data_IF_370453881374
#
_entry.id   IF_370453881374
#
_cell.length_a   1.000
_cell.length_b   1.000
_cell.length_c   1.000
_cell.angle_alpha   90.00
_cell.angle_beta   90.00
_cell.angle_gamma   90.00
#
_symmetry.space_group_name_H-M   'P 1'
#
loop_
_entity.id
_entity.type
_entity.pdbx_description
1 polymer ?
#
# COMPACT_ATOMS: atom_id res chain seq x y z
N UNK A 1 -10.23 -14.66 -9.55
CA UNK A 1 -11.21 -14.30 -10.84
C UNK A 1 -9.97 -14.84 -11.92
N UNK A 2 -10.53 -15.52 -13.21
CA UNK A 2 -9.53 -15.87 -14.35
C UNK A 2 -9.20 -15.00 -14.96
N UNK A 3 -10.16 -14.08 -15.61
CA UNK A 3 -9.89 -13.07 -16.77
C UNK A 3 -10.39 -11.58 -15.89
N UNK A 4 -9.36 -10.51 -16.33
CA UNK A 4 -10.01 -9.64 -15.74
C UNK A 4 -10.28 -8.39 -16.91
N UNK A 5 -10.29 -9.11 -17.62
CA UNK A 5 -10.93 -8.24 -18.88
C UNK A 5 -12.13 -7.57 -19.10
N UNK A 6 -13.20 -6.28 -19.28
CA UNK A 6 -13.85 -5.69 -18.97
C UNK A 6 -14.17 -5.48 -17.31
N UNK A 7 -13.40 -5.76 -16.55
CA UNK A 7 -13.43 -5.11 -15.00
C UNK A 7 -13.06 -4.28 -14.93
N UNK A 8 -13.19 -3.48 -13.73
CA UNK A 8 -13.03 -2.38 -12.90
C UNK A 8 -11.99 -2.52 -11.74
N UNK A 9 -10.81 -1.81 -11.68
CA UNK A 9 -10.03 -1.68 -10.33
C UNK A 9 -10.18 -0.09 -9.78
N UNK A 10 -9.64 -0.17 -8.39
CA UNK A 10 -9.61 1.05 -8.14
C UNK A 10 -8.36 1.27 -7.71
N UNK A 11 -7.66 1.98 -7.91
CA UNK A 11 -6.56 2.00 -7.28
C UNK A 11 -5.69 3.61 -6.20
N UNK A 12 -5.14 3.53 -5.20
CA UNK A 12 -5.23 4.51 -4.37
C UNK A 12 -3.44 5.03 -4.12
N UNK A 13 -2.76 5.63 -4.07
CA UNK A 13 -1.36 6.06 -4.61
C UNK A 13 -1.53 6.23 -5.70
N UNK A 14 -2.04 6.33 -6.72
CA UNK A 14 -1.71 5.47 -7.96
C UNK A 14 -1.11 6.76 -9.05
N UNK A 15 -0.69 7.69 -8.36
CA UNK A 15 0.15 9.09 -9.25
C UNK A 15 1.23 8.78 -9.55
N UNK A 16 2.16 7.29 -8.52
CA UNK A 16 3.45 7.12 -8.98
C UNK A 16 3.53 5.66 -8.46
N UNK A 17 4.99 5.23 -8.26
CA UNK A 17 5.40 4.30 -7.62
C UNK A 17 4.42 2.93 -7.94
N UNK A 18 4.17 1.64 -6.76
CA UNK A 18 3.37 0.76 -7.10
C UNK A 18 1.91 1.11 -7.50
N UNK A 19 1.54 2.07 -6.96
CA UNK A 19 0.31 2.71 -7.60
C UNK A 19 -0.13 2.63 -8.75
N UNK A 20 1.03 3.32 -9.71
CA UNK A 20 1.07 3.52 -10.97
C UNK A 20 1.00 2.81 -12.01
N UNK A 21 2.12 1.95 -10.84
CA UNK A 21 2.40 0.55 -11.67
C UNK A 21 1.32 -0.64 -11.66
N UNK A 22 0.90 -0.77 -10.59
CA UNK A 22 -0.40 -1.59 -10.92
C UNK A 22 -1.69 -0.99 -11.79
N UNK A 23 -2.02 0.64 -11.71
CA UNK A 23 -2.94 0.71 -13.05
C UNK A 23 -2.40 0.65 -14.37
N UNK A 24 -0.90 0.66 -14.45
CA UNK A 24 -0.66 0.36 -16.03
C UNK A 24 -0.81 -1.17 -16.01
N UNK A 25 -0.70 -2.20 -15.44
CA UNK A 25 -0.95 -3.45 -15.36
C UNK A 25 -2.39 -3.87 -15.57
N UNK A 26 -3.00 -2.98 -14.63
CA UNK A 26 -4.39 -3.92 -14.70
C UNK A 26 -4.84 -2.90 -16.15
N UNK A 27 -4.75 -1.71 -16.60
CA UNK A 27 -5.38 -1.30 -17.99
C UNK A 27 -5.01 -2.43 -19.31
N UNK A 28 -3.66 -2.72 -18.61
CA UNK A 28 -3.19 -3.54 -20.09
C UNK A 28 -3.44 -5.24 -19.94
N UNK A 29 -4.38 -5.01 -18.94
CA UNK A 29 -5.15 -6.34 -19.07
C UNK A 29 -6.59 -6.50 -19.22
N UNK A 30 -6.87 -5.21 -19.98
CA UNK A 30 -8.54 -4.76 -20.49
C UNK A 30 -9.19 -4.42 -19.50
N UNK A 31 -8.74 -3.61 -18.31
CA UNK A 31 -9.71 -3.26 -17.27
C UNK A 31 -9.64 -2.10 -17.49
N UNK A 32 -10.77 -1.38 -16.69
CA UNK A 32 -11.09 0.42 -16.26
C UNK A 32 -10.24 0.23 -15.32
N UNK A 33 -9.92 1.62 -14.86
CA UNK A 33 -8.84 1.96 -14.03
C UNK A 33 -9.03 3.36 -13.78
N UNK A 34 -9.94 3.44 -12.08
CA UNK A 34 -9.98 4.58 -11.13
C UNK A 34 -9.03 4.37 -10.47
N UNK A 35 -8.09 6.26 -11.02
CA UNK A 35 -6.91 6.22 -10.23
C UNK A 35 -6.80 7.11 -9.72
N UNK A 36 -6.74 7.15 -8.00
CA UNK A 36 -6.91 7.76 -7.34
C UNK A 36 -5.37 8.62 -6.25
N UNK A 37 -5.20 9.11 -5.73
CA UNK A 37 -4.43 9.95 -5.45
C UNK A 37 -4.47 11.68 -5.12
N UNK A 38 -3.65 12.10 -4.03
CA UNK A 38 -3.71 13.73 -3.51
C UNK A 38 -3.25 14.30 -4.48
N UNK A 39 -1.84 14.20 -5.18
CA UNK A 39 -1.34 15.02 -5.77
C UNK A 39 -1.73 15.15 -7.67
N UNK A 40 -2.52 16.13 -7.54
CA UNK A 40 -3.49 16.68 -8.60
C UNK A 40 -2.93 16.15 -10.15
N UNK A 41 -1.54 17.28 -9.97
CA UNK A 41 -0.83 17.56 -11.09
C UNK A 41 0.07 15.82 -11.55
N UNK A 42 0.51 15.36 -10.34
CA UNK A 42 1.03 14.28 -10.61
C UNK A 42 -0.30 13.27 -11.33
N UNK A 43 -0.94 12.73 -10.91
CA UNK A 43 -1.86 12.01 -10.93
C UNK A 43 -2.68 12.34 -12.56
N UNK A 44 -3.00 13.82 -12.99
CA UNK A 44 -3.09 14.06 -14.20
C UNK A 44 -1.62 13.37 -15.39
N UNK A 45 -0.54 13.58 -15.05
CA UNK A 45 0.64 13.69 -15.74
C UNK A 45 0.71 12.02 -16.06
N UNK A 46 0.31 11.12 -14.87
CA UNK A 46 0.38 9.88 -14.42
C UNK A 46 -0.86 8.59 -15.46
N UNK A 47 -2.06 9.74 -15.46
CA UNK A 47 -3.13 8.70 -16.38
C UNK A 47 -3.06 9.39 -17.89
N UNK A 48 -1.95 10.15 -18.41
CA UNK A 48 -1.76 10.14 -19.89
C UNK A 48 -0.83 8.76 -20.19
N UNK A 49 -0.09 8.71 -19.27
CA UNK A 49 0.76 7.35 -19.44
C UNK A 49 0.26 5.99 -19.21
N UNK A 50 -1.12 5.59 -18.58
CA UNK A 50 -1.49 4.90 -18.57
C UNK A 50 -2.42 4.18 -20.27
N UNK A 51 -1.90 2.99 -20.48
CA UNK A 51 -2.16 3.01 -22.20
C UNK A 51 -3.34 1.45 -21.87
N UNK A 52 -4.99 1.93 -21.61
CA UNK A 52 -5.63 1.05 -21.68
C UNK A 52 -6.54 0.36 -22.86
N UNK A 53 -6.67 -0.52 -23.02
CA UNK A 53 -7.12 -2.06 -24.33
C UNK A 53 -8.35 -0.96 -24.80
N UNK A 54 -8.83 -1.19 -25.94
CA UNK A 54 -9.90 -0.85 -26.28
C UNK A 54 -11.14 -0.99 -25.44
N UNK A 55 -12.32 0.06 -25.26
CA UNK A 55 -13.23 0.09 -24.39
C UNK A 55 -13.20 -0.32 -22.98
N UNK A 56 -11.74 0.12 -22.87
CA UNK A 56 -11.18 0.16 -21.19
C UNK A 56 -11.07 1.86 -20.69
N UNK A 57 -11.40 2.43 -19.81
CA UNK A 57 -11.04 3.65 -19.33
C UNK A 57 -10.12 3.80 -17.96
N UNK A 58 -9.47 5.03 -18.21
CA UNK A 58 -8.38 5.45 -17.36
C UNK A 58 -9.21 6.47 -16.86
N UNK A 59 -9.89 6.87 -15.40
CA UNK A 59 -10.34 7.65 -14.88
C UNK A 59 -9.64 8.40 -13.69
N UNK A 60 -8.68 9.67 -13.37
CA UNK A 60 -7.86 10.17 -12.68
C UNK A 60 -9.06 10.89 -11.54
N UNK A 61 -8.75 10.67 -10.63
CA UNK A 61 -9.58 11.44 -9.10
C UNK A 61 -8.90 11.90 -7.85
N UNK A 62 -8.92 12.87 -7.93
CA UNK A 62 -8.08 13.47 -6.45
C UNK A 62 -8.77 12.97 -5.30
N UNK A 63 -8.18 12.46 -4.28
CA UNK A 63 -8.10 11.92 -3.29
C UNK A 63 -7.39 11.99 -2.09
N UNK A 64 -7.48 12.82 -0.72
CA UNK A 64 -6.98 12.44 0.16
C UNK A 64 -7.87 11.37 1.31
N UNK A 65 -7.25 9.68 1.07
CA UNK A 65 -7.42 8.39 1.72
C UNK A 65 -7.51 9.07 3.25
N UNK A 66 -6.82 9.72 3.89
CA UNK A 66 -7.03 9.94 5.49
C UNK A 66 -8.37 11.18 5.62
N UNK A 67 -9.27 11.43 4.53
CA UNK A 67 -10.38 11.71 4.90
C UNK A 67 -11.84 10.53 4.14
N UNK A 68 -12.46 10.12 5.04
CA UNK A 68 -13.46 9.01 5.11
C UNK A 68 -14.85 9.78 4.00
N UNK A 69 -14.86 10.97 3.79
CA UNK A 69 -15.72 11.66 2.88
C UNK A 69 -15.51 11.72 1.62
N UNK A 70 -14.31 11.91 1.50
CA UNK A 70 -13.54 11.74 0.30
C UNK A 70 -12.94 10.79 -0.38
N UNK A 71 -13.02 9.39 0.77
CA UNK A 71 -12.84 7.90 -0.16
C UNK A 71 -14.26 7.93 -0.51
N UNK A 72 -15.24 8.21 0.54
CA UNK A 72 -16.69 7.96 0.12
C UNK A 72 -17.59 8.33 -1.29
N UNK A 73 -17.09 9.80 -1.49
CA UNK A 73 -17.63 10.52 -2.48
C UNK A 73 -16.86 9.81 -4.03
N UNK A 74 -15.37 9.21 -4.10
CA UNK A 74 -14.56 8.30 -4.87
C UNK A 74 -15.54 7.35 -5.28
N UNK A 75 -16.01 6.42 -4.65
CA UNK A 75 -16.59 4.98 -4.03
C UNK A 75 -17.68 5.24 -5.36
N UNK A 76 -18.64 6.64 -4.40
CA UNK A 76 -20.37 7.07 -5.52
C UNK A 76 -19.94 7.16 -7.02
N UNK A 77 -18.95 7.92 -7.14
CA UNK A 77 -18.51 8.44 -8.60
C UNK A 77 -18.10 7.46 -9.19
N UNK A 78 -17.21 5.98 -8.64
CA UNK A 78 -16.54 4.83 -9.57
C UNK A 78 -18.29 4.12 -9.87
N UNK A 79 -19.39 3.42 -8.56
CA UNK A 79 -20.02 3.11 -8.86
C UNK A 79 -20.95 4.00 -9.63
N UNK A 80 -21.40 5.13 -9.87
CA UNK A 80 -22.07 6.02 -10.51
C UNK A 80 -21.64 6.12 -12.16
N UNK A 81 -20.25 5.65 -11.83
CA UNK A 81 -19.57 5.38 -13.70
C UNK A 81 -19.30 3.66 -13.96
N UNK A 82 -19.30 3.04 -13.13
CA UNK A 82 -19.19 1.62 -13.86
C UNK A 82 -19.88 0.82 -13.25
N UNK A 83 -20.79 1.09 -12.35
CA UNK A 83 -21.79 -0.24 -11.82
C UNK A 83 -21.03 -0.92 -10.74
N UNK A 84 -19.64 -1.52 -11.13
CA UNK A 84 -19.49 -2.70 -10.23
C UNK A 84 -17.79 -2.28 -10.07
N UNK A 85 -17.16 -2.51 -9.08
CA UNK A 85 -15.98 -2.60 -8.79
C UNK A 85 -15.64 -4.42 -8.29
N UNK A 86 -14.38 -4.22 -9.11
CA UNK A 86 -13.48 -6.03 -9.30
C UNK A 86 -12.24 -6.01 -7.95
N UNK A 87 -11.39 -5.10 -8.53
CA UNK A 87 -10.40 -5.13 -7.82
C UNK A 87 -10.72 -3.69 -6.88
N UNK A 88 -10.17 -3.68 -5.43
CA UNK A 88 -9.71 -2.57 -4.82
C UNK A 88 -8.37 -2.59 -4.45
N UNK A 89 -7.29 -2.02 -4.69
CA UNK A 89 -5.95 -1.88 -3.98
C UNK A 89 -5.58 -0.42 -3.45
N UNK A 90 -6.11 -0.37 -2.06
CA UNK A 90 -5.82 -0.32 -0.83
C UNK A 90 -4.35 0.54 -1.11
N UNK A 91 -3.88 1.22 -1.73
CA UNK A 91 -2.25 1.24 -1.57
C UNK A 91 -1.35 2.90 -1.34
N UNK A 92 -2.60 3.71 -1.49
CA UNK A 92 -1.76 4.62 -0.68
C UNK A 92 -1.44 5.18 0.58
N UNK A 93 0.40 5.36 0.78
CA UNK A 93 1.05 5.60 1.87
C UNK A 93 1.71 6.32 1.82
N UNK A 94 2.50 6.68 2.75
CA UNK A 94 3.36 7.99 3.38
C UNK A 94 4.35 7.20 4.18
N UNK A 95 5.71 7.05 3.78
CA UNK A 95 6.98 7.23 5.18
C UNK A 95 6.89 8.57 6.14
N UNK A 96 7.25 7.92 7.13
CA UNK A 96 7.47 8.40 8.47
C UNK A 96 8.40 8.07 9.43
N UNK A 97 9.06 8.60 10.00
CA UNK A 97 9.65 8.02 11.36
C UNK A 97 10.55 9.19 11.91
N UNK A 98 11.08 8.54 13.08
CA UNK A 98 12.27 9.24 13.96
C UNK A 98 11.98 8.98 15.30
N UNK A 99 13.10 9.44 16.16
CA UNK A 99 12.76 8.83 17.58
C UNK A 99 11.55 9.64 17.98
N UNK A 100 10.91 8.25 19.13
CA UNK A 100 9.63 8.08 19.17
C UNK A 100 9.19 9.30 20.14
N UNK A 101 9.99 9.38 21.11
CA UNK A 101 10.74 10.45 22.22
C UNK A 101 10.54 11.93 21.56
N UNK A 102 10.50 11.99 20.37
CA UNK A 102 10.48 13.60 19.87
C UNK A 102 9.36 13.45 18.86
N UNK A 103 8.73 12.58 18.39
CA UNK A 103 7.59 12.60 17.09
C UNK A 103 6.27 13.88 18.01
N UNK A 104 5.84 14.84 17.42
CA UNK A 104 4.62 14.79 17.51
C UNK A 104 2.96 14.17 17.65
N UNK A 105 1.94 14.25 18.51
CA UNK A 105 0.88 13.20 18.25
C UNK A 105 0.15 13.59 16.77
N UNK A 106 0.75 15.06 15.83
CA UNK A 106 0.12 15.22 14.73
C UNK A 106 0.84 14.57 13.89
N UNK A 107 2.40 13.99 13.71
CA UNK A 107 3.28 13.02 12.70
C UNK A 107 2.62 11.79 13.20
N UNK A 108 2.35 11.11 13.95
CA UNK A 108 1.50 9.58 14.45
C UNK A 108 -0.18 10.08 13.71
N UNK A 109 -0.64 11.08 13.98
CA UNK A 109 -1.62 10.98 12.93
C UNK A 109 -1.86 10.86 11.93
N UNK A 110 -0.61 12.22 11.16
CA UNK A 110 -0.52 12.14 9.75
C UNK A 110 -0.25 10.52 9.27
N UNK A 111 0.21 9.96 9.53
CA UNK A 111 0.75 8.33 9.09
C UNK A 111 0.32 7.40 9.48
N UNK A 112 -0.91 7.43 10.32
CA UNK A 112 -1.70 6.41 10.47
C UNK A 112 -3.26 6.68 9.75
N UNK A 113 -3.63 7.87 9.84
CA UNK A 113 -4.24 8.47 8.70
C UNK A 113 -4.19 7.86 7.38
N UNK A 114 -3.33 8.21 6.73
CA UNK A 114 -3.15 7.50 5.49
C UNK A 114 -2.68 5.96 5.34
N UNK A 115 -1.84 5.80 5.99
CA UNK A 115 -1.24 4.34 5.86
C UNK A 115 -2.28 3.01 6.25
N UNK A 116 -3.22 3.43 7.18
CA UNK A 116 -4.48 2.91 8.15
C UNK A 116 -5.78 2.93 7.96
N UNK A 117 -6.04 4.17 8.46
CA UNK A 117 -7.32 4.60 8.29
C UNK A 117 -7.46 4.65 6.41
N UNK A 118 -7.11 5.19 5.61
CA UNK A 118 -7.05 5.08 4.25
C UNK A 118 -7.71 3.85 4.08
N UNK A 119 -7.18 2.75 4.25
CA UNK A 119 -6.98 1.19 4.23
C UNK A 119 -8.89 1.15 4.52
N UNK A 120 -8.94 1.13 5.74
CA UNK A 120 -10.23 1.40 7.14
C UNK A 120 -11.35 1.82 5.71
N UNK A 121 -11.17 3.23 5.57
CA UNK A 121 -11.83 4.08 4.66
C UNK A 121 -12.34 3.32 3.29
N UNK A 122 -11.04 2.83 2.72
CA UNK A 122 -11.53 2.02 1.50
C UNK A 122 -12.82 0.74 1.76
N UNK A 123 -11.92 0.21 2.68
CA UNK A 123 -12.99 -1.33 2.71
C UNK A 123 -14.06 -0.87 3.40
N UNK A 124 -14.51 0.44 4.30
CA UNK A 124 -15.81 0.47 4.73
C UNK A 124 -16.82 1.22 3.63
N UNK A 125 -15.79 1.99 2.51
CA UNK A 125 -16.91 2.35 0.92
C UNK A 125 -16.96 1.65 0.38
N UNK A 126 -16.30 0.45 -0.28
CA UNK A 126 -15.81 0.17 -1.59
C UNK A 126 -16.72 -1.54 -0.87
N UNK A 127 -15.96 -2.04 -0.32
CA UNK A 127 -16.38 -3.64 0.64
C UNK A 127 -17.68 -4.09 0.59
N UNK A 128 -18.66 -3.25 1.12
CA UNK A 128 -20.36 -3.34 0.52
C UNK A 128 -21.22 -3.27 -0.50
N UNK A 129 -20.36 -2.65 -0.74
CA UNK A 129 -20.70 -2.20 -2.73
C UNK A 129 -20.77 -3.40 -3.30
N UNK A 130 -19.65 -3.91 -2.94
CA UNK A 130 -18.46 -5.20 -3.74
C UNK A 130 -19.46 -6.41 -3.50
N UNK A 131 -19.31 -6.67 -2.34
CA UNK A 131 -20.48 -7.74 -2.04
C UNK A 131 -21.91 -7.62 -2.27
N UNK A 132 -22.33 -6.53 -1.97
CA UNK A 132 -24.18 -6.42 -2.65
C UNK A 132 -23.71 -6.84 -3.97
N UNK A 133 -22.80 -6.62 -5.16
CA UNK A 133 -22.83 -6.87 -6.31
C UNK A 133 -22.60 -8.39 -6.70
N UNK A 134 -22.15 -9.23 -5.68
CA UNK A 134 -22.11 -10.79 -6.00
C UNK A 134 -21.24 -11.62 -7.44
N UNK A 135 -21.26 -10.14 -7.14
CA UNK A 135 -19.42 -10.00 -8.56
C UNK A 135 -18.16 -11.14 -7.84
N UNK A 136 -17.53 -11.87 -8.67
CA UNK A 136 -16.36 -12.12 -8.09
C UNK A 136 -15.47 -10.63 -7.94
N UNK A 137 -15.06 -10.70 -7.06
CA UNK A 137 -13.77 -9.31 -6.18
C UNK A 137 -12.94 -9.64 -5.80
N UNK A 138 -11.85 -8.49 -5.64
CA UNK A 138 -10.78 -8.81 -4.97
C UNK A 138 -9.98 -7.39 -4.02
N UNK A 139 -9.18 -7.68 -3.13
CA UNK A 139 -9.51 -6.12 -1.93
C UNK A 139 -7.63 -6.63 -1.66
N UNK A 140 -7.12 -5.99 -1.93
CA UNK A 140 -5.50 -5.95 -2.22
C UNK A 140 -5.18 -4.73 -0.95
N UNK A 141 -4.90 -4.77 -0.10
CA UNK A 141 -4.03 -3.86 0.88
C UNK A 141 -2.40 -4.01 0.80
N UNK A 142 -2.27 -2.88 0.86
CA UNK A 142 -0.52 -2.69 0.60
C UNK A 142 -0.38 -2.70 2.13
N UNK A 143 0.50 -3.66 2.53
CA UNK A 143 1.20 -3.37 4.11
C UNK A 143 2.56 -3.09 4.00
N UNK A 144 3.85 -4.00 4.14
CA UNK A 144 5.52 -3.88 4.21
C UNK A 144 5.85 -5.05 4.62
N UNK A 145 6.90 -5.49 4.59
CA UNK A 145 8.00 -6.14 5.99
C UNK A 145 7.78 -5.39 6.78
N UNK A 146 7.97 -4.20 6.89
CA UNK A 146 7.81 -3.24 8.34
C UNK A 146 6.46 -3.67 9.01
N UNK A 147 5.17 -4.55 8.33
CA UNK A 147 4.16 -4.75 9.09
C UNK A 147 4.56 -6.28 10.05
N UNK A 148 5.84 -7.00 9.17
CA UNK A 148 6.29 -7.91 10.33
C UNK A 148 7.47 -8.19 11.00
N UNK A 149 8.43 -6.85 10.62
CA UNK A 149 9.70 -6.69 11.37
C UNK A 149 9.54 -5.00 11.58
N UNK A 150 9.75 -4.97 13.00
CA UNK A 150 10.00 -3.69 13.61
C UNK A 150 11.07 -3.06 13.97
N UNK A 151 11.47 -1.80 12.77
CA UNK A 151 12.60 -1.00 13.09
C UNK A 151 12.47 0.00 13.87
N UNK A 152 13.74 0.21 14.33
CA UNK A 152 14.16 1.63 15.56
C UNK A 152 14.04 2.85 14.39
N UNK A 153 13.06 4.04 15.01
CA UNK A 153 12.92 5.11 14.18
C UNK A 153 12.19 5.06 13.21
N UNK A 154 10.84 3.96 13.12
CA UNK A 154 9.87 3.97 12.41
C UNK A 154 9.01 3.53 13.10
N UNK A 155 9.00 4.02 14.29
CA UNK A 155 7.37 3.68 15.05
C UNK A 155 5.93 4.20 14.77
N UNK A 156 5.34 5.18 13.85
CA UNK A 156 3.92 5.07 12.89
C UNK A 156 4.10 4.18 11.89
N UNK A 157 4.99 4.48 11.17
CA UNK A 157 5.15 3.74 10.18
C UNK A 157 5.30 1.71 10.20
N UNK A 158 5.92 1.55 11.37
CA UNK A 158 5.77 0.48 11.63
C UNK A 158 4.30 -0.36 12.43
N UNK A 159 3.94 0.78 12.93
CA UNK A 159 2.45 0.59 14.00
C UNK A 159 1.51 0.48 12.67
N UNK A 160 1.00 1.15 12.00
CA UNK A 160 0.25 1.13 10.77
C UNK A 160 0.35 -0.26 9.92
N UNK A 161 1.34 -0.52 9.66
CA UNK A 161 1.76 -1.86 8.63
C UNK A 161 1.59 -2.98 9.47
N UNK A 162 2.16 -3.11 10.65
CA UNK A 162 1.16 -4.19 11.73
C UNK A 162 -0.17 -4.22 11.77
N UNK A 163 -0.75 -3.12 11.91
CA UNK A 163 -2.41 -3.06 11.87
C UNK A 163 -3.15 -3.45 10.76
N UNK A 164 -2.49 -2.92 9.10
CA UNK A 164 -2.73 -2.99 7.82
C UNK A 164 -2.80 -5.08 7.65
N UNK A 165 -1.39 -5.57 7.99
CA UNK A 165 -1.44 -6.74 8.49
C UNK A 165 -2.65 -7.58 8.88
N UNK A 166 -2.88 -6.92 10.17
CA UNK A 166 -4.21 -8.00 11.29
C UNK A 166 -5.46 -7.63 10.79
N UNK A 167 -5.80 -6.34 9.95
CA UNK A 167 -6.77 -6.37 9.06
C UNK A 167 -7.07 -7.20 8.19
N UNK A 168 -6.32 -6.99 7.51
CA UNK A 168 -6.15 -7.94 6.14
C UNK A 168 -6.54 -9.64 6.61
N UNK A 169 -5.58 -10.43 7.27
CA UNK A 169 -6.07 -11.49 8.15
C UNK A 169 -7.50 -11.71 8.44
N UNK A 170 -7.81 -10.58 9.83
CA UNK A 170 -9.33 -10.83 9.85
C UNK A 170 -10.13 -10.55 8.69
N UNK A 171 -10.04 -10.12 7.86
CA UNK A 171 -11.07 -9.84 6.41
C UNK A 171 -10.96 -11.06 5.61
N UNK A 172 -9.92 -11.54 5.54
CA UNK A 172 -9.72 -12.97 4.79
C UNK A 172 -10.33 -14.03 5.61
N UNK A 173 -10.61 -14.27 7.02
CA UNK A 173 -11.60 -14.63 7.82
C UNK A 173 -12.96 -14.84 7.50
N UNK A 174 -13.38 -13.57 7.44
CA UNK A 174 -14.60 -13.00 7.43
C UNK A 174 -15.32 -13.33 5.92
N UNK A 175 -14.16 -13.39 5.12
CA UNK A 175 -14.52 -13.37 3.39
C UNK A 175 -14.63 -14.79 2.97
N UNK A 176 -13.86 -16.14 3.91
CA UNK A 176 -14.05 -17.57 3.75
C UNK A 176 -15.54 -17.70 2.99
N UNK A 177 -15.78 -18.52 1.60
CA UNK A 177 -16.98 -18.80 1.26
C UNK A 177 -17.27 -18.02 -0.01
N UNK A 178 -16.88 -16.54 0.10
CA UNK A 178 -17.17 -15.13 -0.72
C UNK A 178 -16.62 -15.15 -1.50
N UNK A 179 -17.19 -14.81 -2.84
CA UNK A 179 -16.53 -14.37 -4.31
C UNK A 179 -15.76 -13.36 -4.27
N UNK A 180 -15.53 -12.97 -2.98
CA UNK A 180 -14.30 -11.56 -2.85
C UNK A 180 -13.07 -12.14 -2.51
N UNK A 181 -11.51 -12.39 -2.81
CA UNK A 181 -10.84 -12.53 -2.02
C UNK A 181 -9.97 -11.79 -1.94
N UNK A 182 -9.21 -11.45 -1.11
CA UNK A 182 -8.16 -10.80 -0.41
C UNK A 182 -6.67 -11.09 -0.22
N UNK A 183 -6.05 -10.02 -0.58
CA UNK A 183 -4.18 -10.24 -0.59
C UNK A 183 -4.00 -9.02 0.50
N UNK A 184 -2.78 -9.50 0.88
CA UNK A 184 -1.93 -8.39 1.70
C UNK A 184 -0.68 -8.15 1.05
N UNK A 185 -0.19 -7.02 0.60
CA UNK A 185 0.88 -6.74 -0.29
C UNK A 185 2.22 -6.50 1.07
N UNK A 186 2.69 -7.22 0.93
CA UNK A 186 4.05 -7.17 1.59
C UNK A 186 5.33 -6.42 1.22
N UNK A 187 5.45 -5.15 1.02
CA UNK A 187 7.03 -5.00 -0.10
C UNK A 187 8.17 -4.70 0.81
N UNK A 188 9.04 -5.14 0.67
CA UNK A 188 10.91 -4.78 1.04
C UNK A 188 10.99 -3.70 0.24
N UNK A 189 12.18 -3.55 -0.05
CA UNK A 189 12.90 -2.12 -0.84
C UNK A 189 12.12 -2.09 -2.25
N UNK A 190 11.32 -1.07 -2.53
CA UNK A 190 11.17 -0.97 -4.27
C UNK A 190 11.35 0.47 -4.48
N UNK A 191 11.59 0.80 -5.91
CA UNK A 191 12.44 2.05 -6.05
C UNK A 191 10.60 3.01 -6.60
N UNK A 192 10.90 3.59 -5.43
CA UNK A 192 9.29 4.37 -5.47
C UNK A 192 10.19 6.17 -4.55
N UNK A 193 9.17 6.96 -4.79
CA UNK A 193 9.10 7.85 -3.91
C UNK A 193 8.70 7.96 -2.34
N UNK A 194 8.36 6.92 -1.70
CA UNK A 194 7.86 6.69 -0.61
C UNK A 194 8.86 7.47 0.69
N UNK A 195 10.12 7.90 0.03
CA UNK A 195 11.22 8.35 1.06
C UNK A 195 11.33 9.69 0.69
N UNK A 196 10.02 10.14 0.05
CA UNK A 196 10.13 11.88 0.15
C UNK A 196 8.40 12.02 0.52
N UNK A 197 8.05 11.34 1.06
CA UNK A 197 6.68 11.44 1.63
C UNK A 197 6.28 13.03 2.61
N UNK A 198 7.53 13.74 3.06
CA UNK A 198 7.09 15.16 3.50
C UNK A 198 6.88 16.12 2.68
N UNK A 199 6.60 16.03 1.23
CA UNK A 199 6.11 16.41 0.18
C UNK A 199 4.52 16.54 -0.32
N UNK A 200 3.82 15.60 0.69
CA UNK A 200 2.58 15.96 1.34
C UNK A 200 2.35 16.04 2.62
N UNK A 201 3.27 16.59 3.50
CA UNK A 201 2.78 16.73 4.80
C UNK A 201 2.02 17.54 5.03
N UNK A 202 1.03 17.59 5.48
CA UNK A 202 -0.02 18.46 5.87
C UNK A 202 0.70 19.65 6.55
N UNK A 203 -0.30 21.07 6.52
CA UNK A 203 0.33 22.29 6.83
C UNK A 203 0.12 22.71 8.67
N UNK A 204 -0.36 21.39 9.42
CA UNK A 204 -0.70 21.59 10.44
C UNK A 204 0.46 20.58 11.43
N UNK A 205 1.05 19.43 10.50
CA UNK A 205 2.11 18.93 10.90
C UNK A 205 3.10 19.52 10.89
N UNK A 206 3.91 20.00 12.26
CA UNK A 206 5.13 20.48 12.31
C UNK A 206 6.41 20.02 11.14
N UNK A 207 7.09 21.02 10.90
CA UNK A 207 8.52 20.30 10.41
C UNK A 207 9.10 20.46 11.72
N UNK A 208 10.07 19.09 11.67
CA UNK A 208 11.11 18.74 12.77
C UNK A 208 12.40 19.00 12.29
N UNK A 209 13.28 19.59 13.18
CA UNK A 209 14.53 19.60 12.63
C UNK A 209 15.22 18.20 13.03
N UNK A 210 16.03 17.76 11.81
CA UNK A 210 16.47 16.64 11.76
C UNK A 210 17.70 16.77 12.20
N UNK A 211 17.75 15.48 12.72
CA UNK A 211 19.25 15.71 13.88
C UNK A 211 20.18 14.78 12.93
N UNK A 212 21.51 14.92 13.17
CA UNK A 212 22.52 14.16 12.41
C UNK A 212 22.04 12.49 11.86
N UNK A 213 21.34 11.85 13.05
CA UNK A 213 21.12 10.26 12.88
C UNK A 213 20.20 10.27 12.27
N UNK A 214 19.17 11.54 11.82
CA UNK A 214 18.16 11.10 10.83
C UNK A 214 18.01 11.16 9.53
N UNK A 215 19.12 12.36 9.12
CA UNK A 215 19.96 12.30 8.07
C UNK A 215 20.70 11.47 7.25
N UNK A 216 21.31 10.89 8.51
CA UNK A 216 22.19 9.43 8.02
C UNK A 216 21.22 8.57 7.14
N UNK A 217 20.18 8.08 8.05
CA UNK A 217 19.05 7.10 8.17
C UNK A 217 18.57 7.39 6.92
N UNK A 218 18.18 8.82 6.05
CA UNK A 218 17.31 9.21 5.19
C UNK A 218 18.35 8.98 4.34
N UNK A 219 19.03 9.59 4.01
CA UNK A 219 20.01 9.12 2.72
C UNK A 219 20.65 7.52 2.45
N UNK A 220 20.70 6.89 3.52
CA UNK A 220 20.66 4.90 3.29
C UNK A 220 19.36 4.68 3.41
N UNK A 221 18.36 5.32 3.67
CA UNK A 221 16.84 5.14 2.83
C UNK A 221 16.89 4.99 1.12
N UNK A 222 17.11 6.41 1.38
CA UNK A 222 17.07 6.75 -0.04
C UNK A 222 18.11 6.03 -0.95
N UNK A 223 19.14 5.47 -0.77
CA UNK A 223 20.13 4.84 -1.43
C UNK A 223 19.61 3.19 -2.02
N UNK A 224 18.49 2.79 -0.73
CA UNK A 224 18.25 1.25 -0.83
C UNK A 224 17.13 1.06 -1.47
N UNK A 225 16.10 2.34 -1.87
CA UNK A 225 14.96 2.21 -2.22
C UNK A 225 15.54 2.96 -3.86
N UNK A 226 16.37 3.89 -3.91
CA UNK A 226 16.92 3.47 -5.63
C UNK A 226 17.42 2.69 -6.22
N UNK A 227 18.13 1.67 -5.24
CA UNK A 227 18.49 0.03 -5.85
C UNK A 227 17.29 -1.06 -5.55
N UNK A 228 16.16 -0.87 -5.15
CA UNK A 228 15.12 -1.79 -4.75
C UNK A 228 14.49 -2.41 -6.30
N UNK A 229 13.46 -3.28 -5.78
CA UNK A 229 12.81 -3.51 -7.14
C UNK A 229 11.86 -2.71 -8.01
N UNK A 230 11.89 -2.62 -9.44
CA UNK A 230 11.09 -1.95 -10.06
C UNK A 230 9.29 -1.73 -9.76
N UNK A 231 8.74 -0.58 -9.38
CA UNK A 231 7.38 -0.89 -8.93
C UNK A 231 6.34 -1.97 -10.05
N UNK A 232 6.53 -2.21 -11.30
CA UNK A 232 6.52 -3.09 -11.99
C UNK A 232 6.33 -4.71 -11.75
N UNK A 233 7.57 -5.21 -10.86
CA UNK A 233 7.95 -6.50 -10.61
C UNK A 233 6.29 -6.52 -9.41
N UNK A 234 6.52 -5.52 -8.61
CA UNK A 234 5.60 -5.33 -8.01
C UNK A 234 4.10 -5.66 -8.03
N UNK A 235 3.93 -4.76 -9.89
CA UNK A 235 2.51 -4.72 -9.96
C UNK A 235 2.02 -6.17 -10.47
N UNK A 236 2.95 -7.11 -10.87
CA UNK A 236 2.60 -8.46 -11.55
C UNK A 236 2.77 -9.60 -10.63
N UNK A 237 3.16 -9.29 -9.58
CA UNK A 237 3.23 -10.01 -8.29
C UNK A 237 1.61 -9.59 -7.38
N UNK A 238 1.36 -8.68 -7.57
CA UNK A 238 -0.32 -7.85 -7.52
C UNK A 238 -0.91 -9.03 -8.26
N UNK A 239 -0.96 -8.60 -9.46
CA UNK A 239 -1.65 -9.48 -10.92
C UNK A 239 -1.85 -10.50 -10.50
N UNK A 240 -0.76 -11.16 -10.55
CA UNK A 240 -0.95 -13.15 -10.20
C UNK A 240 -1.78 -13.49 -9.14
N UNK A 241 -1.32 -12.57 -7.82
CA UNK A 241 -2.09 -12.75 -6.47
C UNK A 241 -3.59 -12.50 -7.07
N UNK A 242 -4.37 -11.75 -6.78
CA UNK A 242 -5.29 -11.29 -7.99
C UNK A 242 -6.18 -12.24 -8.60
N UNK A 243 -5.30 -13.21 -9.66
CA UNK A 243 -5.94 -14.40 -10.34
C UNK A 243 -6.01 -15.59 -9.72
N UNK A 244 -4.96 -15.83 -8.42
CA UNK A 244 -4.46 -17.15 -7.99
C UNK A 244 -5.35 -16.74 -6.69
N UNK A 245 -5.63 -15.75 -6.02
CA UNK A 245 -6.72 -15.27 -5.16
C UNK A 245 -5.81 -15.68 -4.10
N UNK A 246 -4.53 -15.39 -4.27
CA UNK A 246 -3.01 -15.92 -3.04
C UNK A 246 -3.44 -14.33 -1.69
N UNK A 247 -3.05 -15.10 -0.56
CA UNK A 247 -3.45 -14.21 0.15
C UNK A 247 -2.33 -13.27 0.98
N UNK A 248 -0.49 -13.83 0.76
CA UNK A 248 0.62 -13.30 1.22
C UNK A 248 1.09 -12.72 -0.18
N UNK A 249 1.21 -11.49 -0.23
CA UNK A 249 2.29 -11.31 -1.42
C UNK A 249 3.31 -10.64 -0.56
N UNK A 250 4.55 -11.61 -0.81
CA UNK A 250 5.94 -11.39 -0.85
C UNK A 250 6.83 -10.78 -1.62
N UNK A 251 7.24 -9.34 -1.92
CA UNK A 251 8.20 -9.26 -3.04
C UNK A 251 9.45 -9.52 -2.65
N UNK A 252 9.99 -9.76 -1.43
CA UNK A 252 11.31 -10.24 -0.70
C UNK A 252 11.51 -11.40 0.21
N UNK A 253 11.20 -12.49 -0.53
CA UNK A 253 11.26 -13.77 0.58
C UNK A 253 12.92 -13.86 0.76
N UNK A 254 13.83 -13.35 0.83
CA UNK A 254 14.92 -13.09 1.33
C UNK A 254 14.63 -12.60 2.99
N UNK A 255 13.81 -11.90 3.25
CA UNK A 255 13.68 -11.35 4.51
C UNK A 255 12.61 -12.23 5.57
N UNK A 256 11.70 -13.60 4.76
CA UNK A 256 11.04 -14.26 5.20
C UNK A 256 11.69 -14.44 6.79
N UNK A 257 13.63 -15.61 6.44
CA UNK A 257 13.94 -15.82 7.92
C UNK A 257 13.83 -14.89 8.81
N UNK A 258 14.32 -13.77 8.66
CA UNK A 258 13.57 -12.28 9.35
C UNK A 258 12.75 -12.72 10.87
N UNK A 259 11.46 -12.77 9.79
CA UNK A 259 10.17 -13.21 10.45
C UNK A 259 9.94 -14.27 11.26
N UNK A 260 10.33 -15.49 10.73
CA UNK A 260 10.36 -16.45 11.58
C UNK A 260 11.28 -16.39 12.63
N UNK A 261 12.55 -15.82 12.65
CA UNK A 261 13.36 -15.46 13.65
C UNK A 261 12.91 -15.03 15.36
N UNK A 262 11.65 -13.71 14.61
CA UNK A 262 10.99 -12.68 15.68
C UNK A 262 9.83 -13.83 16.00
N UNK A 263 9.17 -14.75 15.65
CA UNK A 263 8.36 -15.91 15.88
C UNK A 263 9.29 -16.76 16.81
N UNK A 264 9.86 -17.19 16.68
CA UNK A 264 10.94 -17.92 17.70
C UNK A 264 11.18 -17.53 18.97
N UNK A 265 11.49 -16.07 18.67
CA UNK A 265 12.02 -15.13 19.99
C UNK A 265 11.16 -14.99 20.94
N UNK A 266 9.62 -14.85 20.04
CA UNK A 266 8.39 -14.47 20.62
C UNK A 266 7.96 -16.02 21.43
N UNK A 267 8.26 -16.82 20.94
CA UNK A 267 7.94 -18.21 21.59
C UNK A 267 9.01 -18.12 22.76
N UNK A 268 9.86 -17.83 22.76
CA UNK A 268 10.99 -18.61 23.73
C UNK A 268 11.27 -17.46 24.36
N UNK A 269 10.54 -16.23 24.44
CA UNK A 269 9.90 -14.86 25.60
C UNK A 269 11.61 -14.42 25.79
N UNK A 270 12.47 -14.30 24.50
CA UNK A 270 13.95 -13.35 24.23
C UNK A 270 13.59 -12.38 23.78
N UNK A 271 14.01 -11.22 24.41
CA UNK A 271 14.09 -9.86 23.96
C UNK A 271 14.28 -9.83 22.75
N UNK A 272 13.68 -8.60 21.77
CA UNK A 272 13.79 -8.68 20.40
C UNK A 272 15.27 -8.20 20.20
N UNK A 273 16.11 -8.80 19.39
CA UNK A 273 17.73 -8.26 18.99
C UNK A 273 17.50 -6.89 17.96
N UNK A 274 18.06 -6.34 18.25
CA UNK A 274 18.66 -5.09 17.30
C UNK A 274 18.23 -5.00 16.23
N UNK A 275 16.98 -5.01 15.42
CA UNK A 275 17.31 -4.75 13.94
C UNK A 275 18.14 -3.57 13.36
N UNK A 276 19.18 -3.71 12.75
CA UNK A 276 19.55 -2.62 11.89
C UNK A 276 18.89 -3.12 10.48
N UNK A 277 18.05 -1.46 10.36
CA UNK A 277 17.57 -1.59 8.31
C UNK A 277 18.82 -1.88 7.49
N UNK A 278 20.37 -1.71 8.36
CA UNK A 278 21.14 -2.28 7.31
C UNK A 278 21.75 -3.84 7.12
N UNK A 279 20.90 -4.64 7.95
CA UNK A 279 21.33 -6.41 8.36
C UNK A 279 19.98 -6.57 7.13
N UNK A 280 19.09 -6.04 6.32
CA UNK A 280 18.34 -6.44 5.74
C UNK A 280 18.66 -6.36 4.09
N UNK A 281 20.11 -5.87 4.15
CA UNK A 281 21.11 -6.29 2.65
C UNK A 281 20.62 -7.95 2.65
N UNK A 282 20.21 -8.18 1.06
CA UNK A 282 20.60 -9.53 1.02
C UNK A 282 22.05 -10.11 1.20
N UNK A 283 22.10 -11.14 1.77
CA UNK A 283 23.37 -11.60 2.23
C UNK A 283 24.23 -11.58 0.59
N UNK A 284 25.33 -11.09 0.62
CA UNK A 284 26.15 -10.88 -1.12
C UNK A 284 26.12 -12.39 -1.27
N UNK A 285 26.16 -12.82 -2.80
CA UNK A 285 26.73 -14.20 -3.28
C UNK A 285 27.28 -14.69 -2.69
#
# INVERSE_FOLDING_TARGET
MKDLSGRVAVVTGAASGIGLAMAKRFAASGMSVVMADIEQSALDSAATEVVASDGAEVVPVRVDVSDAAAVEDLAERTYGRFRAVHVLCNNAGVGGGGAQATLSVAEWNWVLGVNLHGVVHGIASFLPRMMASGEEGHVVNTASMAGHLAFGGMGPYNASKYAVVGISESLFHELVGSPIGVSVLCPGWVNTRIGESSRNRPAGVPERVARPEDLARSEYVASVLAAGLPPSAIADLVYEAVLDRTFWIFSHPEMLPGVRQRADDILAGRNPERADLRSLRSAPD
#
